data_IF_995113901438
#
_entry.id   IF_995113901438
#
_cell.length_a   1.000
_cell.length_b   1.000
_cell.length_c   1.000
_cell.angle_alpha   90.00
_cell.angle_beta   90.00
_cell.angle_gamma   90.00
#
_symmetry.space_group_name_H-M   'P 1'
#
loop_
_entity.id
_entity.type
_entity.pdbx_description
1 polymer ?
#
# COMPACT_ATOMS: atom_id res chain seq x y z
N UNK A 1 -11.07 49.98 19.22
CA UNK A 1 -10.25 48.50 19.04
C UNK A 1 -11.32 47.72 19.11
N UNK A 2 -12.51 47.04 18.36
CA UNK A 2 -13.42 46.20 18.91
C UNK A 2 -13.03 45.37 18.15
N UNK A 3 -12.50 43.74 19.08
CA UNK A 3 -12.00 42.68 19.13
C UNK A 3 -13.38 41.92 18.50
N UNK A 4 -13.65 41.63 17.01
CA UNK A 4 -14.78 40.50 16.36
C UNK A 4 -14.51 39.34 17.23
N UNK A 5 -15.34 39.05 18.15
CA UNK A 5 -15.63 37.98 19.00
C UNK A 5 -16.64 36.83 18.21
N UNK A 6 -15.85 35.65 17.48
CA UNK A 6 -16.59 35.05 16.79
C UNK A 6 -17.85 34.43 17.90
N UNK A 7 -19.11 34.20 16.90
CA UNK A 7 -19.80 33.40 17.75
C UNK A 7 -19.52 32.17 18.28
N UNK A 8 -19.92 31.37 19.65
CA UNK A 8 -19.18 30.38 20.10
C UNK A 8 -19.87 28.83 18.84
N UNK A 9 -21.20 29.06 18.01
CA UNK A 9 -21.22 28.57 17.05
C UNK A 9 -20.60 27.77 16.10
N UNK A 10 -20.33 29.49 15.58
CA UNK A 10 -18.94 29.79 14.43
C UNK A 10 -17.94 28.79 14.98
N UNK A 11 -17.29 28.82 15.91
CA UNK A 11 -15.99 28.22 16.08
C UNK A 11 -16.73 26.61 16.10
N UNK A 12 -17.63 26.43 16.94
CA UNK A 12 -18.02 24.80 16.54
C UNK A 12 -18.57 23.92 15.11
N UNK A 13 -19.34 24.96 14.62
CA UNK A 13 -18.56 24.53 13.22
C UNK A 13 -17.37 24.84 12.35
N UNK A 14 -17.04 25.86 12.40
CA UNK A 14 -15.18 25.64 11.97
C UNK A 14 -14.63 24.01 12.49
N UNK A 15 -14.97 24.28 13.63
CA UNK A 15 -14.20 22.65 14.49
C UNK A 15 -14.55 21.03 13.90
N UNK A 16 -15.80 21.26 13.86
CA UNK A 16 -16.34 19.68 13.40
C UNK A 16 -16.14 20.12 11.59
N UNK A 17 -15.74 21.09 10.63
CA UNK A 17 -15.66 21.09 9.30
C UNK A 17 -13.90 20.88 9.16
N UNK A 18 -13.12 20.83 10.70
CA UNK A 18 -11.61 20.50 10.09
C UNK A 18 -11.72 19.33 11.09
N UNK A 19 -12.74 18.66 11.59
CA UNK A 19 -12.84 17.02 12.19
C UNK A 19 -12.81 16.41 10.71
N UNK A 20 -13.75 16.45 10.01
CA UNK A 20 -14.10 16.24 8.91
C UNK A 20 -13.11 15.35 7.68
N UNK A 21 -12.16 16.43 7.73
CA UNK A 21 -10.71 16.27 6.97
C UNK A 21 -10.00 15.27 7.49
N UNK A 22 -10.13 14.89 9.00
CA UNK A 22 -9.07 13.72 9.27
C UNK A 22 -9.51 12.41 10.41
N UNK A 23 -11.11 12.10 9.99
CA UNK A 23 -11.84 11.26 10.30
C UNK A 23 -12.25 10.06 9.24
N UNK A 24 -12.34 10.91 7.99
CA UNK A 24 -12.78 9.75 7.03
C UNK A 24 -11.93 9.11 6.66
N UNK A 25 -12.01 7.66 7.16
CA UNK A 25 -11.30 6.43 6.63
C UNK A 25 -11.81 6.35 4.98
N UNK A 26 -10.83 6.93 4.52
CA UNK A 26 -11.08 6.86 2.41
C UNK A 26 -11.86 5.01 2.32
N UNK A 27 -13.17 4.97 3.01
CA UNK A 27 -13.32 3.47 2.18
C UNK A 27 -13.51 3.83 0.84
N UNK A 28 -12.86 3.30 0.06
CA UNK A 28 -13.20 4.11 -1.38
C UNK A 28 -14.00 3.39 -1.96
N UNK A 29 -15.26 4.47 -2.46
CA UNK A 29 -16.47 3.70 -2.82
C UNK A 29 -16.50 2.94 -4.13
N UNK A 30 -15.22 2.85 -4.75
CA UNK A 30 -14.97 2.13 -5.67
C UNK A 30 -14.90 0.65 -5.17
N UNK A 31 -15.93 -0.13 -5.53
CA UNK A 31 -16.22 -1.68 -5.65
C UNK A 31 -15.98 -1.25 -7.17
N UNK A 32 -14.88 -2.01 -7.67
CA UNK A 32 -14.64 -2.03 -8.81
C UNK A 32 -15.28 -3.24 -9.39
N UNK A 33 -16.08 -2.82 -10.60
CA UNK A 33 -16.69 -3.92 -11.59
C UNK A 33 -15.57 -5.31 -11.28
N UNK A 34 -16.11 -6.36 -11.23
CA UNK A 34 -15.98 -7.83 -10.92
C UNK A 34 -15.10 -7.66 -12.62
N UNK A 35 -13.28 -7.45 -12.30
CA UNK A 35 -12.61 -7.65 -13.41
C UNK A 35 -12.63 -8.84 -14.03
N UNK A 36 -13.52 -8.37 -14.96
CA UNK A 36 -14.05 -9.73 -16.16
C UNK A 36 -12.01 -9.33 -16.84
N UNK A 37 -11.63 -10.56 -16.66
CA UNK A 37 -9.93 -11.20 -17.25
C UNK A 37 -10.83 -10.99 -18.82
N UNK A 38 -10.62 -10.54 -19.19
CA UNK A 38 -10.40 -9.58 -20.56
C UNK A 38 -8.85 -10.41 -21.24
N UNK A 39 -8.99 -11.59 -22.29
CA UNK A 39 -7.80 -12.02 -22.59
C UNK A 39 -6.81 -11.15 -23.73
N UNK A 40 -7.97 -9.88 -23.92
CA UNK A 40 -6.72 -8.38 -24.41
C UNK A 40 -6.02 -7.36 -23.33
N UNK A 41 -6.13 -7.40 -22.51
CA UNK A 41 -5.69 -6.67 -21.89
C UNK A 41 -4.16 -7.38 -21.26
N UNK A 42 -3.12 -6.65 -21.61
CA UNK A 42 -1.51 -7.10 -21.73
C UNK A 42 -1.41 -6.45 -20.58
N UNK A 43 -1.80 -7.15 -19.35
CA UNK A 43 -1.12 -7.09 -17.86
C UNK A 43 0.55 -7.20 -17.63
N UNK A 44 0.97 -6.01 -16.61
CA UNK A 44 2.37 -6.43 -16.11
C UNK A 44 2.47 -6.68 -15.10
N UNK A 45 3.41 -7.11 -14.08
CA UNK A 45 3.87 -7.27 -13.08
C UNK A 45 5.18 -6.89 -12.58
N UNK A 46 4.92 -6.45 -10.90
CA UNK A 46 6.29 -6.19 -10.81
C UNK A 46 6.22 -6.97 -9.17
N UNK A 47 7.68 -7.04 -8.79
CA UNK A 47 7.73 -8.15 -7.46
C UNK A 47 8.11 -6.75 -6.03
N UNK A 48 7.72 -6.79 -5.02
CA UNK A 48 8.09 -5.56 -4.00
C UNK A 48 8.53 -6.54 -3.12
N UNK A 49 9.07 -6.03 -2.31
CA UNK A 49 9.58 -6.01 -0.98
C UNK A 49 9.64 -5.31 -0.07
N UNK A 50 8.84 -4.41 0.75
CA UNK A 50 9.08 -3.35 1.89
C UNK A 50 8.90 -3.87 3.20
N UNK A 51 9.16 -5.02 4.10
CA UNK A 51 8.31 -5.14 4.83
C UNK A 51 7.44 -6.43 5.00
N UNK A 52 6.44 -6.20 6.06
CA UNK A 52 5.37 -7.37 6.15
C UNK A 52 4.61 -7.05 4.60
N UNK A 53 4.28 -8.66 4.26
CA UNK A 53 3.41 -8.73 2.88
C UNK A 53 2.02 -8.08 3.25
N UNK A 54 1.55 -8.18 4.38
CA UNK A 54 0.25 -7.83 4.76
C UNK A 54 -0.48 -6.56 4.90
N UNK A 55 0.76 -5.49 5.28
CA UNK A 55 0.50 -4.25 5.10
C UNK A 55 1.40 -3.66 3.36
N UNK A 56 1.93 -4.34 2.90
CA UNK A 56 2.89 -4.43 1.09
C UNK A 56 1.52 -4.64 0.68
N UNK A 57 0.65 -6.12 0.55
CA UNK A 57 -0.54 -6.11 0.35
C UNK A 57 -1.18 -5.09 0.16
N UNK A 58 -2.15 -4.61 0.93
CA UNK A 58 -2.76 -3.61 1.40
C UNK A 58 -2.84 -1.91 0.86
N UNK A 59 -1.05 -1.82 0.78
CA UNK A 59 -0.88 -0.86 0.07
C UNK A 59 -1.11 -0.69 -1.76
N UNK A 60 -0.55 -1.82 -1.85
CA UNK A 60 -0.52 -1.96 -3.69
C UNK A 60 -2.18 -2.08 -3.67
N UNK A 61 -2.81 -3.30 -3.20
CA UNK A 61 -3.95 -3.67 -3.93
C UNK A 61 -5.22 -2.23 -3.57
N UNK A 62 -4.92 -1.58 -3.45
CA UNK A 62 -6.16 -0.01 -3.41
C UNK A 62 -5.72 0.84 -4.20
N UNK A 63 -4.82 0.07 -5.56
CA UNK A 63 -4.36 1.58 -6.25
C UNK A 63 -5.38 1.26 -7.67
N UNK A 64 -5.85 2.26 -7.81
CA UNK A 64 -6.73 1.95 -9.43
C UNK A 64 -5.62 1.46 -11.14
N UNK A 65 -5.93 0.51 -11.11
CA UNK A 65 -5.19 -0.25 -12.03
C UNK A 65 -4.47 -0.87 -11.83
N UNK A 66 -4.10 -1.52 -10.39
CA UNK A 66 -3.84 -2.75 -10.14
C UNK A 66 -4.80 -3.73 -10.19
N UNK A 67 -4.57 -5.07 -10.57
CA UNK A 67 -5.77 -6.11 -10.67
C UNK A 67 -5.74 -7.03 -9.57
N UNK A 68 -4.21 -7.47 -9.49
CA UNK A 68 -4.49 -8.80 -8.03
C UNK A 68 -2.76 -8.21 -7.45
N UNK A 69 -2.80 -8.42 -6.69
CA UNK A 69 -1.64 -8.73 -5.47
C UNK A 69 -2.01 -10.08 -5.16
N UNK A 70 -0.46 -10.43 -4.66
CA UNK A 70 -0.38 -11.97 -4.54
C UNK A 70 0.90 -11.91 -3.01
N UNK A 71 1.05 -12.20 -1.91
CA UNK A 71 1.85 -12.41 -1.06
C UNK A 71 2.29 -13.92 -1.25
N UNK A 72 3.81 -13.73 -0.42
CA UNK A 72 4.49 -14.88 -1.21
C UNK A 72 5.68 -14.77 -0.83
N UNK A 73 7.21 -15.25 -0.94
CA UNK A 73 8.49 -14.97 -1.01
C UNK A 73 9.51 -15.27 -2.20
N UNK A 74 10.32 -13.81 -2.02
CA UNK A 74 11.07 -13.87 -2.90
C UNK A 74 12.60 -12.95 -2.84
N UNK A 75 13.31 -13.40 -3.81
CA UNK A 75 15.01 -13.32 -3.06
C UNK A 75 15.59 -14.06 -2.81
N UNK A 76 15.16 -15.75 -2.42
CA UNK A 76 16.07 -16.25 -1.67
C UNK A 76 16.63 -17.52 -2.33
N UNK A 77 17.00 -18.45 -2.03
CA UNK A 77 17.58 -19.43 -2.55
C UNK A 77 16.57 -20.68 -2.14
N UNK A 78 16.06 -20.60 -0.98
CA UNK A 78 14.96 -21.76 -0.63
C UNK A 78 14.19 -22.23 -1.83
N UNK A 79 13.97 -23.40 -2.00
CA UNK A 79 12.80 -24.38 -3.02
C UNK A 79 11.51 -24.13 -1.69
N UNK A 80 10.93 -23.93 -2.50
CA UNK A 80 9.33 -23.87 -2.11
C UNK A 80 9.05 -23.83 -0.59
N UNK A 81 9.50 -22.19 -0.15
CA UNK A 81 9.46 -21.47 1.34
C UNK A 81 8.62 -21.88 1.64
N UNK A 82 7.74 -21.85 2.86
CA UNK A 82 6.74 -21.80 3.74
C UNK A 82 6.84 -21.09 4.68
N UNK A 83 5.18 -20.06 5.36
CA UNK A 83 5.74 -19.16 6.44
C UNK A 83 6.25 -20.00 7.36
N UNK A 84 6.77 -20.43 7.99
CA UNK A 84 7.47 -20.69 9.45
C UNK A 84 8.85 -21.43 8.90
N UNK A 85 9.17 -21.22 7.54
CA UNK A 85 10.51 -21.82 7.18
C UNK A 85 10.73 -21.22 5.62
N UNK A 86 10.74 -19.66 5.52
CA UNK A 86 11.28 -19.41 4.48
C UNK A 86 12.28 -19.33 4.05
N UNK A 87 13.30 -19.65 4.59
CA UNK A 87 14.84 -19.62 4.65
C UNK A 87 15.61 -17.70 4.56
N UNK A 88 16.22 -17.72 3.23
CA UNK A 88 16.68 -16.57 2.92
C UNK A 88 15.92 -15.76 1.54
N UNK A 89 14.82 -15.98 1.62
CA UNK A 89 13.72 -14.96 1.34
C UNK A 89 13.12 -14.01 1.67
N UNK A 90 12.92 -12.43 1.70
CA UNK A 90 11.91 -11.67 1.57
C UNK A 90 10.83 -11.89 1.61
N UNK A 91 9.82 -11.55 2.52
CA UNK A 91 8.88 -11.55 2.66
C UNK A 91 8.46 -10.13 1.17
N UNK A 92 7.57 -10.84 0.04
CA UNK A 92 7.39 -10.22 -0.95
C UNK A 92 5.44 -9.67 -1.56
N UNK A 93 5.28 -8.86 -1.96
CA UNK A 93 4.35 -8.91 -2.65
C UNK A 93 4.21 -8.63 -4.54
N UNK A 94 3.74 -10.05 -5.07
CA UNK A 94 3.54 -9.47 -6.80
C UNK A 94 2.44 -8.91 -6.94
N UNK A 95 2.35 -7.90 -7.70
CA UNK A 95 1.53 -6.46 -8.32
C UNK A 95 1.39 -6.71 -9.90
N UNK A 96 0.24 -7.32 -10.31
CA UNK A 96 -0.18 -7.23 -12.02
C UNK A 96 -1.04 -5.96 -11.52
N UNK A 97 -0.86 -5.41 -12.96
CA UNK A 97 -1.31 -3.89 -12.92
C UNK A 97 -1.44 -3.97 -14.77
N UNK A 98 -2.75 -3.09 -14.38
CA UNK A 98 -2.87 -2.27 -16.12
C UNK A 98 -1.92 -1.48 -16.50
N UNK A 99 -1.03 -1.28 -17.55
CA UNK A 99 -0.17 -0.28 -17.52
C UNK A 99 -0.92 1.31 -18.48
N UNK A 100 -1.84 0.54 -18.69
CA UNK A 100 -2.71 1.93 -19.48
C UNK A 100 -3.10 2.72 -18.07
N UNK A 101 -3.54 2.09 -16.99
CA UNK A 101 -3.87 2.88 -15.86
C UNK A 101 -3.13 3.14 -14.80
N UNK A 102 -1.78 2.15 -14.43
CA UNK A 102 -0.55 3.01 -13.20
C UNK A 102 0.51 2.58 -14.28
N UNK A 103 1.06 3.16 -14.12
CA UNK A 103 2.61 2.79 -15.02
C UNK A 103 3.58 2.50 -13.76
N UNK A 104 4.52 1.45 -14.03
CA UNK A 104 5.37 1.48 -12.82
C UNK A 104 6.68 2.45 -12.22
N UNK A 105 6.78 3.69 -12.72
CA UNK A 105 7.28 4.47 -11.70
C UNK A 105 5.93 4.94 -10.35
N UNK A 106 4.67 4.95 -10.91
CA UNK A 106 4.05 5.26 -9.67
C UNK A 106 3.81 4.05 -8.70
N UNK A 107 3.92 3.02 -8.91
CA UNK A 107 4.23 2.11 -8.11
C UNK A 107 5.39 1.94 -6.92
N UNK A 108 6.37 2.69 -7.79
CA UNK A 108 8.03 2.76 -7.14
C UNK A 108 7.39 4.10 -6.44
N UNK A 109 6.61 4.82 -6.74
CA UNK A 109 6.45 5.96 -5.44
C UNK A 109 5.66 5.28 -4.16
N UNK A 110 5.07 4.38 -4.62
CA UNK A 110 4.42 3.94 -3.46
C UNK A 110 5.28 2.92 -2.57
N UNK A 111 6.07 2.59 -3.24
CA UNK A 111 7.16 1.56 -2.85
C UNK A 111 8.29 2.41 -1.28
N UNK A 112 8.36 3.47 -2.58
CA UNK A 112 9.31 4.25 -1.62
C UNK A 112 8.73 5.14 -0.52
N UNK A 113 7.41 5.69 -0.28
CA UNK A 113 6.55 6.13 0.65
C UNK A 113 5.88 5.22 1.82
N UNK A 114 5.90 3.69 1.35
CA UNK A 114 5.73 2.80 2.47
C UNK A 114 6.33 2.01 3.36
N UNK A 115 7.66 2.43 3.25
CA UNK A 115 8.90 1.80 4.10
C UNK A 115 10.32 2.59 4.35
N UNK A 116 10.16 2.36 5.65
CA UNK A 116 11.71 3.44 5.88
C UNK A 116 12.94 2.63 5.38
N UNK A 117 13.65 3.23 3.69
CA UNK A 117 14.67 2.52 3.75
C UNK A 117 16.13 2.64 4.58
N UNK A 118 15.97 3.63 5.79
CA UNK A 118 17.66 3.38 6.59
C UNK A 118 17.35 1.99 7.35
N UNK A 119 16.27 1.65 7.52
CA UNK A 119 16.25 -0.17 8.48
C UNK A 119 16.27 -0.92 7.25
N UNK A 120 17.84 -1.67 7.30
CA UNK A 120 18.09 -2.78 6.90
C UNK A 120 18.15 -4.46 7.45
N UNK A 121 17.34 -4.31 8.49
CA UNK A 121 17.52 -5.45 8.84
C UNK A 121 15.72 -5.65 9.74
N UNK A 122 14.91 -5.09 9.34
CA UNK A 122 13.57 -4.68 9.66
C UNK A 122 12.83 -3.89 8.81
N UNK A 123 11.49 -3.78 9.46
CA UNK A 123 10.61 -2.37 9.15
C UNK A 123 9.63 -2.40 9.77
N UNK A 124 9.86 -0.91 10.76
CA UNK A 124 9.04 -0.53 11.50
C UNK A 124 9.46 -1.51 12.92
N UNK A 125 8.30 -2.06 13.31
CA UNK A 125 7.71 -3.06 14.59
C UNK A 125 9.22 -4.79 13.77
N UNK A 126 8.57 -4.99 12.69
CA UNK A 126 9.01 -5.90 12.30
C UNK A 126 10.75 -6.68 11.97
N UNK A 127 11.31 -7.10 12.84
CA UNK A 127 12.68 -7.45 12.68
C UNK A 127 13.14 -8.33 12.22
N UNK A 128 13.89 -8.52 11.44
CA UNK A 128 14.23 -9.91 10.66
C UNK A 128 14.84 -9.60 9.33
N UNK A 129 15.92 -10.38 8.53
CA UNK A 129 15.77 -10.50 7.61
C UNK A 129 14.68 -10.55 5.59
N UNK A 130 13.38 -11.40 6.80
CA UNK A 130 12.79 -11.49 5.71
C UNK A 130 11.96 -10.36 5.58
N UNK A 131 12.20 -9.08 6.18
CA UNK A 131 11.57 -7.89 6.38
C UNK A 131 12.37 -6.57 5.57
N UNK A 132 13.40 -7.23 4.55
CA UNK A 132 14.44 -6.00 3.98
C UNK A 132 13.12 -5.80 2.75
N UNK A 133 14.14 -4.82 2.16
CA UNK A 133 13.76 -4.20 0.83
C UNK A 133 14.88 -4.66 -0.07
#
# INVERSE_FOLDING_TARGET
>A
MTILSLSPFAILVLYISLLDKTVSIRLSNQISDPVVDSPDRPLKSAVFALGSFWRSEAAFGCINGVVRTTAGYSGGTKVNPEYRKLGDHAESVQVEYDPRVVGYRQLLDVFWSSHDSRQVFGQGPDVGNQYRY
#
